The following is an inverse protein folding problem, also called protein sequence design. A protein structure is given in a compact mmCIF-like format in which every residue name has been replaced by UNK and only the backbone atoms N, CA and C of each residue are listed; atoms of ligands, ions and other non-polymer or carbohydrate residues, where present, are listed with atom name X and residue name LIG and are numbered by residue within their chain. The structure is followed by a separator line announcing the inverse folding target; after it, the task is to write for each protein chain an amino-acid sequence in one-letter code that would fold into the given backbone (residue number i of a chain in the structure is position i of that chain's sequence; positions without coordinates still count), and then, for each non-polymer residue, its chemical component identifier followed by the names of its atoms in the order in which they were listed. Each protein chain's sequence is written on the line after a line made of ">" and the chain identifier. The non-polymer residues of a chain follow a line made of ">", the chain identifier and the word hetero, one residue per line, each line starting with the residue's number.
data_IF_745342391618
#
_entry.id   IF_745342391618
#
_cell.length_a   1.000
_cell.length_b   1.000
_cell.length_c   1.000
_cell.angle_alpha   90.00
_cell.angle_beta   90.00
_cell.angle_gamma   90.00
#
_symmetry.space_group_name_H-M   'P 1'
#
loop_
_entity.id
_entity.type
_entity.pdbx_description
1 polymer ?
#
# COMPACT_ATOMS: atom_id res chain seq x y z
N UNK A 1 -37.91 15.96 -6.92
CA UNK A 1 -37.11 14.98 -7.61
C UNK A 1 -35.88 14.52 -7.28
N UNK A 2 -35.60 12.89 -6.14
CA UNK A 2 -34.23 13.25 -6.15
C UNK A 2 -33.66 12.69 -6.40
N UNK A 3 -32.15 13.44 -7.31
CA UNK A 3 -31.71 12.96 -8.25
C UNK A 3 -30.42 11.56 -7.43
N UNK A 4 -30.51 10.45 -8.32
CA UNK A 4 -29.76 9.41 -7.78
C UNK A 4 -28.35 9.45 -6.80
N UNK A 5 -28.14 9.03 -6.35
CA UNK A 5 -26.37 8.85 -6.39
C UNK A 5 -25.49 8.65 -7.20
N UNK A 6 -24.50 9.16 -7.91
CA UNK A 6 -23.64 8.58 -8.88
C UNK A 6 -23.01 7.84 -8.54
N UNK A 7 -22.94 7.09 -9.16
CA UNK A 7 -21.47 5.79 -8.91
C UNK A 7 -20.21 5.72 -8.01
N UNK A 8 -19.94 7.31 -8.68
CA UNK A 8 -18.52 7.58 -7.62
C UNK A 8 -19.12 8.24 -5.75
N UNK A 9 -20.60 8.63 -5.81
CA UNK A 9 -20.57 8.45 -4.68
C UNK A 9 -20.68 7.43 -3.49
N UNK A 10 -21.61 6.47 -4.09
CA UNK A 10 -21.92 5.46 -3.65
C UNK A 10 -20.58 4.24 -3.39
N UNK A 11 -19.67 4.46 -4.05
CA UNK A 11 -18.17 3.70 -4.16
C UNK A 11 -18.03 4.42 -2.88
N UNK A 12 -17.67 6.20 -3.24
CA UNK A 12 -16.67 6.56 -1.63
C UNK A 12 -17.53 6.31 -0.46
N UNK A 13 -18.85 6.19 -0.30
CA UNK A 13 -19.58 6.04 0.98
C UNK A 13 -19.03 5.09 1.12
N UNK A 14 -19.41 3.90 0.48
CA UNK A 14 -19.38 2.30 0.65
C UNK A 14 -17.58 1.87 1.03
N UNK A 15 -17.02 2.74 0.77
CA UNK A 15 -15.36 2.60 0.85
C UNK A 15 -15.00 3.34 2.67
N UNK A 16 -15.60 3.92 2.25
CA UNK A 16 -15.74 4.77 3.96
C UNK A 16 -15.87 4.07 4.95
N UNK A 17 -17.10 3.58 4.86
CA UNK A 17 -17.98 3.29 5.70
C UNK A 17 -17.29 1.67 6.04
N UNK A 18 -17.39 0.88 4.98
CA UNK A 18 -16.55 -0.58 5.21
C UNK A 18 -15.28 -0.14 6.07
N UNK A 19 -13.99 0.95 5.92
CA UNK A 19 -13.05 0.83 6.26
C UNK A 19 -13.50 1.60 7.47
N UNK A 20 -14.39 2.28 8.22
CA UNK A 20 -14.54 2.40 9.43
C UNK A 20 -15.49 1.11 10.12
N UNK A 21 -16.19 0.31 9.20
CA UNK A 21 -16.68 -0.75 10.61
C UNK A 21 -15.26 -1.35 10.43
N UNK A 22 -14.60 -1.79 9.53
CA UNK A 22 -13.15 -2.70 9.89
C UNK A 22 -12.53 -1.88 10.87
N UNK A 23 -12.64 -1.30 11.02
CA UNK A 23 -11.88 -0.12 12.29
C UNK A 23 -12.24 -0.33 14.09
N UNK A 24 -14.23 -0.21 13.66
CA UNK A 24 -14.53 -0.77 14.91
C UNK A 24 -14.89 -2.30 15.32
N UNK A 25 -14.84 -2.95 14.20
CA UNK A 25 -14.57 -4.81 13.97
C UNK A 25 -13.21 -5.07 15.16
N UNK A 26 -11.99 -4.71 14.81
CA UNK A 26 -10.78 -4.88 15.03
C UNK A 26 -10.80 -4.08 16.23
N UNK A 27 -10.95 -2.99 16.56
CA UNK A 27 -10.49 -2.49 17.79
C UNK A 27 -11.53 -3.53 18.76
N UNK A 28 -12.92 -3.23 18.86
CA UNK A 28 -13.99 -4.14 19.60
C UNK A 28 -13.08 -5.72 20.37
N UNK A 29 -12.69 -6.29 19.05
CA UNK A 29 -12.15 -7.41 19.01
C UNK A 29 -10.61 -6.86 19.97
N UNK A 30 -10.25 -6.23 19.86
CA UNK A 30 -8.73 -6.11 20.94
C UNK A 30 -9.24 -5.01 22.08
N UNK A 31 -9.99 -4.44 22.19
CA UNK A 31 -10.47 -4.06 23.65
C UNK A 31 -11.11 -4.90 24.60
N UNK A 32 -11.67 -5.96 23.98
CA UNK A 32 -12.29 -6.88 24.68
C UNK A 32 -10.99 -7.99 25.13
N UNK A 33 -10.12 -8.26 24.56
CA UNK A 33 -8.78 -9.05 24.84
C UNK A 33 -7.69 -8.01 25.69
N UNK A 34 -7.73 -7.05 25.71
CA UNK A 34 -7.33 -6.05 25.83
C UNK A 34 -5.79 -6.78 27.10
N UNK A 35 -6.34 -7.02 27.70
CA UNK A 35 -5.74 -7.77 28.96
C UNK A 35 -4.32 -9.15 28.34
N UNK A 36 -4.52 -10.12 27.25
CA UNK A 36 -4.07 -11.32 26.52
C UNK A 36 -3.70 -10.21 25.48
N UNK A 37 -3.56 -9.19 24.84
CA UNK A 37 -3.08 -8.37 23.99
C UNK A 37 -1.93 -7.64 24.40
N UNK A 38 -1.74 -6.77 25.35
CA UNK A 38 -1.13 -5.36 25.75
C UNK A 38 -0.14 -5.61 27.03
N UNK A 39 -0.91 -6.75 28.16
CA UNK A 39 -0.22 -6.34 29.59
C UNK A 39 0.86 -7.52 29.67
N UNK A 40 0.96 -8.40 28.60
CA UNK A 40 2.26 -8.70 29.00
C UNK A 40 3.38 -8.26 28.72
N UNK A 41 4.59 -8.44 29.01
CA UNK A 41 6.10 -7.85 29.03
C UNK A 41 7.00 -8.05 28.03
N UNK A 42 6.37 -9.29 26.82
CA UNK A 42 7.36 -9.30 25.54
C UNK A 42 6.71 -8.22 24.18
N UNK A 43 7.80 -7.80 23.71
CA UNK A 43 7.46 -6.93 22.66
C UNK A 43 6.76 -5.56 22.76
N UNK A 44 7.03 -4.62 23.93
CA UNK A 44 6.52 -3.52 24.18
C UNK A 44 6.68 -2.61 23.04
N UNK A 45 7.82 -2.77 22.39
CA UNK A 45 8.09 -1.92 21.37
C UNK A 45 7.08 -1.45 20.50
N UNK A 46 7.03 -3.38 20.05
CA UNK A 46 5.84 -3.39 18.76
C UNK A 46 4.34 -3.03 19.09
N UNK A 47 4.36 -3.19 20.51
CA UNK A 47 3.27 -3.09 20.93
C UNK A 47 2.31 -1.57 20.52
N UNK A 48 3.41 -0.71 21.42
CA UNK A 48 3.41 1.20 21.78
C UNK A 48 2.88 1.12 20.19
N UNK A 49 3.87 1.10 19.15
CA UNK A 49 4.37 1.36 17.98
C UNK A 49 2.80 0.89 17.06
N UNK A 50 2.23 -0.37 17.01
CA UNK A 50 1.03 -0.87 16.55
C UNK A 50 0.09 -0.09 17.39
N UNK A 51 -0.08 0.05 18.52
CA UNK A 51 -1.33 0.66 19.00
C UNK A 51 -1.56 2.36 18.32
N UNK A 52 -0.15 3.15 18.72
CA UNK A 52 -0.17 3.93 17.63
C UNK A 52 -0.67 4.29 16.85
N UNK A 53 -0.06 3.70 15.59
CA UNK A 53 -0.64 3.49 14.33
C UNK A 53 -2.05 2.91 14.08
N UNK A 54 -2.91 1.93 14.96
CA UNK A 54 -3.76 2.17 14.50
C UNK A 54 -4.54 2.89 14.60
N UNK A 55 -4.20 3.52 16.27
CA UNK A 55 -5.41 5.21 16.77
C UNK A 55 -5.36 5.90 15.25
N UNK A 56 -3.63 6.42 15.01
CA UNK A 56 -3.76 7.34 13.78
C UNK A 56 -4.45 7.08 12.17
N UNK A 57 -4.80 5.84 12.03
CA UNK A 57 -5.32 4.72 11.16
C UNK A 57 -6.91 5.03 11.28
N UNK A 58 -7.47 4.74 12.39
CA UNK A 58 -8.60 4.67 12.93
C UNK A 58 -9.42 6.38 13.43
N UNK A 59 -8.36 7.50 13.41
CA UNK A 59 -8.29 9.01 13.19
C UNK A 59 -8.55 9.59 12.00
N UNK A 60 -7.61 8.86 11.20
CA UNK A 60 -7.97 9.25 9.56
C UNK A 60 -8.63 9.05 9.13
N UNK A 61 -9.56 7.73 9.68
CA UNK A 61 -10.38 7.26 8.98
C UNK A 61 -12.14 7.94 9.13
N UNK A 62 -11.97 8.94 10.50
CA UNK A 62 -13.15 9.10 11.40
C UNK A 62 -12.85 10.97 10.30
N UNK A 63 -12.13 11.23 9.86
CA UNK A 63 -12.16 13.05 9.54
C UNK A 63 -11.85 12.77 7.96
N UNK A 64 -12.05 11.99 6.98
CA UNK A 64 -12.03 11.74 5.53
C UNK A 64 -12.93 12.98 5.09
N UNK A 65 -14.16 13.35 5.43
CA UNK A 65 -14.98 14.25 5.29
C UNK A 65 -14.64 15.75 5.68
N UNK A 66 -13.56 16.01 6.38
CA UNK A 66 -13.40 17.00 6.64
C UNK A 66 -12.06 17.95 5.69
N UNK A 67 -12.48 18.76 4.95
CA UNK A 67 -11.59 19.70 4.54
C UNK A 67 -10.11 20.22 5.17
N UNK A 68 -9.22 19.51 4.74
CA UNK A 68 -7.54 19.75 5.14
C UNK A 68 -7.12 20.83 4.15
N UNK A 69 -6.25 21.29 4.90
CA UNK A 69 -5.40 21.73 4.47
C UNK A 69 -4.31 21.38 3.43
N UNK A 70 -3.34 21.20 2.67
CA UNK A 70 -2.77 20.61 1.73
C UNK A 70 -1.72 19.96 3.00
N UNK A 71 -0.89 21.19 3.45
CA UNK A 71 0.09 20.89 4.50
C UNK A 71 -0.21 19.86 5.54
N UNK A 72 -1.86 19.82 6.30
CA UNK A 72 -2.16 19.20 7.02
C UNK A 72 -2.09 18.17 6.74
N UNK A 73 -2.64 17.66 5.60
CA UNK A 73 -2.61 16.42 4.74
C UNK A 73 -1.33 15.28 4.73
N UNK A 74 -0.28 16.38 4.41
CA UNK A 74 1.28 16.00 4.24
C UNK A 74 1.31 15.26 5.41
N UNK A 75 1.66 16.19 6.40
CA UNK A 75 2.04 15.78 7.86
C UNK A 75 1.04 14.81 8.11
N UNK A 76 -0.13 14.84 8.34
CA UNK A 76 -1.05 13.60 8.19
C UNK A 76 -0.31 11.83 7.58
N UNK A 77 0.12 12.47 6.28
CA UNK A 77 0.72 11.22 5.63
C UNK A 77 2.25 10.67 5.77
N UNK A 78 2.78 11.82 6.63
CA UNK A 78 4.45 11.67 7.34
C UNK A 78 4.27 10.76 8.47
N UNK A 79 3.19 10.92 9.67
CA UNK A 79 2.83 10.33 10.39
C UNK A 79 2.62 9.06 10.39
N UNK A 80 1.68 8.97 9.30
CA UNK A 80 1.09 7.40 8.97
C UNK A 80 1.96 6.65 8.41
N UNK A 81 3.29 7.17 7.59
CA UNK A 81 3.94 6.73 6.80
C UNK A 81 5.01 5.86 7.93
N UNK A 82 5.54 6.91 8.61
CA UNK A 82 6.43 6.41 9.78
C UNK A 82 6.22 5.76 10.69
N UNK A 83 5.10 5.69 11.34
CA UNK A 83 4.14 4.71 12.06
C UNK A 83 4.03 3.33 11.77
N UNK A 84 3.74 3.24 10.33
CA UNK A 84 3.56 2.15 9.66
C UNK A 84 5.04 1.30 9.57
N UNK A 85 5.53 1.96 9.22
CA UNK A 85 7.36 1.82 9.19
C UNK A 85 7.70 0.87 10.51
N UNK A 86 7.43 2.11 11.74
CA UNK A 86 8.26 1.59 12.79
C UNK A 86 7.28 0.66 13.43
N UNK A 87 6.08 0.37 13.17
CA UNK A 87 5.38 -1.22 13.73
C UNK A 87 5.92 -2.27 12.74
N UNK A 88 6.45 -2.04 11.49
CA UNK A 88 6.71 -3.28 10.76
C UNK A 88 8.15 -3.75 11.35
N UNK A 89 8.99 -2.75 11.53
CA UNK A 89 10.53 -2.37 11.70
C UNK A 89 10.54 -3.64 13.04
N UNK A 90 9.69 -2.86 14.03
CA UNK A 90 9.91 -3.11 15.57
C UNK A 90 8.88 -4.64 15.91
N UNK A 91 8.39 -5.14 14.81
CA UNK A 91 7.75 -6.27 14.64
C UNK A 91 8.79 -7.50 14.29
N UNK A 92 9.52 -7.15 13.13
CA UNK A 92 10.50 -7.96 12.85
C UNK A 92 11.43 -8.28 13.67
N UNK A 93 11.71 -7.32 14.71
CA UNK A 93 12.83 -6.94 16.33
C UNK A 93 12.01 -8.05 17.14
N UNK A 94 11.11 -7.31 17.36
CA UNK A 94 10.60 -8.62 18.97
C UNK A 94 10.10 -9.53 18.30
N UNK A 95 9.65 -9.96 17.01
CA UNK A 95 9.33 -11.47 17.20
C UNK A 95 10.42 -12.27 15.81
N UNK A 96 11.58 -12.42 16.29
CA UNK A 96 12.76 -12.76 14.95
C UNK A 96 12.31 -14.65 14.99
N UNK A 97 11.52 -14.31 14.35
CA UNK A 97 11.09 -16.13 13.78
C UNK A 97 12.01 -16.70 12.36
N UNK A 98 13.34 -15.87 12.53
CA UNK A 98 14.47 -16.00 11.75
C UNK A 98 14.71 -17.68 10.81
N UNK A 99 14.34 -18.50 12.05
CA UNK A 99 14.38 -20.24 11.73
C UNK A 99 13.22 -20.67 11.22
N UNK A 100 11.91 -20.18 11.97
CA UNK A 100 10.77 -20.61 11.20
C UNK A 100 10.80 -20.96 9.57
N UNK A 101 10.56 -22.30 9.34
CA UNK A 101 10.24 -22.45 7.53
C UNK A 101 8.52 -23.06 7.96
N UNK A 102 7.89 -22.21 7.08
CA UNK A 102 6.58 -22.65 6.34
C UNK A 102 6.81 -23.95 5.30
N UNK A 103 5.45 -24.92 5.70
CA UNK A 103 5.54 -26.04 4.90
C UNK A 103 5.34 -25.32 3.60
N UNK A 104 6.13 -26.16 1.93
CA UNK A 104 5.39 -25.48 0.62
C UNK A 104 3.75 -25.50 0.45
N UNK A 105 3.44 -24.46 -0.08
CA UNK A 105 1.79 -23.99 -0.37
C UNK A 105 1.16 -23.03 0.89
N UNK A 106 1.86 -22.75 1.81
CA UNK A 106 1.20 -22.16 2.96
C UNK A 106 2.21 -20.51 3.12
N UNK A 107 1.03 -19.98 3.57
CA UNK A 107 1.20 -18.53 3.65
C UNK A 107 1.46 -18.03 5.15
N UNK A 108 2.29 -17.51 5.87
CA UNK A 108 2.69 -17.36 7.39
C UNK A 108 1.55 -16.32 7.21
N UNK A 109 0.54 -15.53 6.88
CA UNK A 109 -0.73 -14.82 7.13
C UNK A 109 -1.80 -15.17 6.33
N UNK A 110 -2.08 -16.24 5.68
CA UNK A 110 -3.30 -16.84 5.01
C UNK A 110 -3.52 -17.85 6.02
N UNK A 111 -2.35 -18.67 6.38
CA UNK A 111 -2.76 -20.61 7.09
C UNK A 111 -2.24 -20.23 8.28
N UNK A 112 -3.46 -21.05 8.81
CA UNK A 112 -3.33 -21.60 10.50
C UNK A 112 -1.99 -22.38 10.86
N UNK A 113 -1.40 -23.09 9.80
CA UNK A 113 -0.52 -23.83 10.35
C UNK A 113 0.64 -23.09 10.08
N UNK A 114 0.83 -21.84 9.37
CA UNK A 114 1.82 -21.25 9.07
C UNK A 114 2.33 -19.81 9.95
N UNK A 115 3.47 -19.65 10.04
CA UNK A 115 3.60 -18.20 11.39
C UNK A 115 4.31 -17.70 9.98
N UNK A 116 3.38 -16.00 10.47
CA UNK A 116 5.05 -14.81 10.15
C UNK A 116 6.05 -15.30 10.66
N UNK A 117 7.17 -15.11 9.08
CA UNK A 117 8.28 -15.29 9.27
C UNK A 117 9.05 -13.84 9.44
N UNK A 118 10.15 -13.93 10.10
CA UNK A 118 11.06 -12.65 10.17
C UNK A 118 11.02 -12.26 8.69
N UNK A 119 11.12 -12.30 7.88
CA UNK A 119 11.57 -12.43 6.37
C UNK A 119 10.37 -11.96 5.60
N UNK A 120 8.99 -12.53 5.87
CA UNK A 120 7.98 -11.51 5.54
C UNK A 120 7.53 -10.62 6.49
N UNK A 121 7.87 -10.40 7.38
CA UNK A 121 7.97 -8.92 8.36
C UNK A 121 8.78 -7.48 7.90
N UNK A 122 10.19 -8.01 7.26
CA UNK A 122 11.18 -7.18 6.53
C UNK A 122 10.79 -6.94 4.96
N UNK A 123 9.59 -7.55 4.54
CA UNK A 123 9.74 -7.27 3.19
C UNK A 123 8.17 -6.32 3.16
N UNK A 124 7.18 -6.57 4.29
CA UNK A 124 5.80 -5.28 4.22
C UNK A 124 6.96 -4.10 4.76
N UNK A 125 7.86 -4.21 5.68
CA UNK A 125 8.36 -2.83 6.33
C UNK A 125 9.22 -2.24 4.69
N UNK A 126 9.41 -2.71 4.06
CA UNK A 126 10.28 -2.12 2.73
C UNK A 126 8.81 -1.71 1.68
N UNK A 127 7.61 -2.16 1.91
CA UNK A 127 6.44 -1.73 1.42
C UNK A 127 5.78 -0.94 1.81
N UNK A 128 5.54 -0.24 3.08
CA UNK A 128 5.53 0.92 4.04
C UNK A 128 6.28 1.49 3.60
N UNK A 129 7.84 1.61 3.84
CA UNK A 129 8.79 2.27 3.61
C UNK A 129 8.53 2.81 1.82
N UNK A 130 8.03 2.69 1.14
CA UNK A 130 7.97 2.84 -0.25
C UNK A 130 6.62 3.41 -0.31
N UNK A 131 5.50 3.22 0.54
CA UNK A 131 4.34 4.13 1.20
C UNK A 131 4.64 5.13 1.20
N UNK A 132 5.96 5.47 2.45
CA UNK A 132 6.11 6.98 2.92
C UNK A 132 7.03 7.44 1.74
N UNK A 133 7.73 6.86 0.46
CA UNK A 133 8.23 7.44 -0.07
C UNK A 133 7.42 7.58 -1.03
N UNK A 134 6.54 7.42 -1.79
CA UNK A 134 5.50 7.71 -2.69
C UNK A 134 4.74 8.80 -2.22
N UNK A 135 4.65 9.02 -0.65
CA UNK A 135 3.57 10.50 -0.95
C UNK A 135 4.49 12.00 -0.55
N UNK A 136 5.95 11.60 -0.41
CA UNK A 136 7.20 12.55 -0.06
C UNK A 136 7.42 13.21 -1.65
N UNK A 137 7.47 11.64 -2.69
CA UNK A 137 7.39 12.21 -4.61
C UNK A 137 6.20 12.80 -4.89
N UNK A 138 4.88 12.15 -4.41
CA UNK A 138 3.80 13.03 -4.79
C UNK A 138 4.04 14.46 -4.12
N UNK A 139 4.12 15.13 -3.46
CA UNK A 139 4.30 16.23 -2.40
C UNK A 139 5.57 16.58 -2.96
N UNK A 140 6.49 16.10 -3.44
CA UNK A 140 7.50 17.19 -4.15
C UNK A 140 6.91 17.85 -5.54
N UNK A 141 6.61 16.78 -6.32
CA UNK A 141 5.90 17.09 -7.70
C UNK A 141 5.31 18.14 -7.51
N UNK A 142 3.90 18.12 -6.56
CA UNK A 142 3.08 19.01 -6.25
C UNK A 142 3.48 20.46 -6.08
N UNK A 143 4.95 20.95 -5.42
CA UNK A 143 5.55 21.81 -4.63
C UNK A 143 6.34 22.28 -6.12
N UNK A 144 6.69 21.46 -6.96
CA UNK A 144 7.91 21.88 -8.03
C UNK A 144 6.99 22.07 -9.32
N UNK A 145 5.73 22.01 -9.30
CA UNK A 145 4.30 22.29 -9.95
C UNK A 145 3.63 23.83 -10.04
N UNK A 146 3.53 23.23 -8.52
CA UNK A 146 3.43 25.00 -8.47
C UNK A 146 3.95 25.73 -8.24
N UNK A 147 5.83 25.72 -8.12
CA UNK A 147 6.97 26.74 -8.22
C UNK A 147 6.73 27.43 -9.60
N UNK A 148 6.85 26.18 -10.76
CA UNK A 148 7.09 26.50 -11.92
C UNK A 148 5.58 27.59 -12.15
N UNK A 149 4.56 26.90 -12.13
CA UNK A 149 3.30 27.92 -12.34
C UNK A 149 3.55 29.52 -12.17
N UNK A 150 4.08 29.83 -10.97
CA UNK A 150 4.21 31.01 -10.13
C UNK A 150 5.59 31.66 -10.60
N UNK A 151 6.62 31.03 -11.21
CA UNK A 151 8.08 31.86 -11.00
C UNK A 151 8.89 31.60 -12.38
N UNK A 152 7.71 31.20 -13.48
CA UNK A 152 8.55 31.55 -14.62
C UNK A 152 9.52 30.68 -15.16
N UNK A 153 9.63 28.98 -14.32
CA UNK A 153 10.69 28.29 -14.69
C UNK A 153 11.08 28.22 -15.82
N UNK A 154 12.42 28.27 -16.69
CA UNK A 154 12.13 27.35 -17.85
C UNK A 154 11.09 25.55 -17.62
N UNK A 155 10.64 25.41 -18.77
CA UNK A 155 10.15 24.66 -18.78
C UNK A 155 11.16 22.97 -18.76
N UNK A 156 12.72 23.45 -19.78
CA UNK A 156 13.52 22.05 -19.42
C UNK A 156 14.10 21.62 -18.40
N UNK A 157 14.22 22.81 -16.75
CA UNK A 157 14.30 22.79 -15.96
C UNK A 157 13.41 21.82 -15.08
N UNK A 158 12.25 22.38 -15.09
CA UNK A 158 10.94 21.90 -14.57
C UNK A 158 11.40 19.86 -15.12
N UNK A 159 10.92 20.13 -16.60
CA UNK A 159 11.20 18.35 -16.69
C UNK A 159 12.26 17.91 -16.56
N UNK A 160 13.76 18.72 -15.75
CA UNK A 160 14.74 17.34 -15.52
C UNK A 160 14.20 17.23 -13.91
N UNK A 161 14.04 18.02 -13.06
CA UNK A 161 13.59 18.22 -11.61
C UNK A 161 12.26 16.87 -11.60
N UNK A 162 11.64 16.91 -12.45
CA UNK A 162 10.47 15.95 -12.24
C UNK A 162 11.05 14.20 -12.26
N UNK A 163 11.89 14.33 -13.93
CA UNK A 163 12.84 13.49 -13.89
C UNK A 163 13.59 12.66 -13.00
N UNK A 164 14.42 13.54 -12.08
CA UNK A 164 15.56 13.59 -10.97
C UNK A 164 14.23 12.98 -9.75
N UNK A 165 13.00 13.46 -9.54
CA UNK A 165 12.33 13.23 -8.87
C UNK A 165 11.87 11.68 -9.00
N UNK A 166 11.66 11.49 -10.06
CA UNK A 166 10.90 9.77 -10.46
C UNK A 166 11.96 8.82 -10.68
N UNK A 167 13.30 9.81 -10.76
CA UNK A 167 14.49 8.42 -10.62
C UNK A 167 14.48 8.31 -9.20
N UNK A 168 14.89 9.12 -8.30
CA UNK A 168 14.48 9.06 -7.18
C UNK A 168 13.36 8.47 -5.94
N UNK A 169 12.19 8.53 -6.56
CA UNK A 169 11.35 7.71 -6.20
C UNK A 169 11.33 6.26 -6.22
N UNK A 170 11.98 6.14 -7.87
CA UNK A 170 12.32 4.48 -7.81
C UNK A 170 13.47 3.54 -7.34
N UNK A 171 14.55 4.80 -6.97
CA UNK A 171 15.96 4.36 -6.34
C UNK A 171 15.49 3.13 -5.08
N UNK A 172 14.49 3.31 -4.21
CA UNK A 172 14.68 2.21 -3.59
C UNK A 172 14.51 0.89 -4.01
N UNK A 173 14.26 0.37 -5.19
CA UNK A 173 14.00 -0.76 -5.95
C UNK A 173 16.12 -1.17 -6.39
N UNK A 174 16.79 -0.46 -6.25
CA UNK A 174 17.91 -0.76 -6.40
C UNK A 174 18.50 -1.58 -5.17
N UNK A 175 17.67 -1.37 -3.90
CA UNK A 175 18.17 -2.82 -3.08
C UNK A 175 17.09 -3.49 -2.16
N UNK A 176 15.71 -3.52 -3.38
CA UNK A 176 15.12 -4.38 -3.26
C UNK A 176 15.55 -6.28 -2.82
N UNK A 177 16.79 -6.25 -3.87
CA UNK A 177 17.51 -7.61 -3.39
C UNK A 177 17.65 -8.09 -2.26
N UNK A 178 18.15 -6.90 -1.35
CA UNK A 178 18.82 -6.88 0.24
C UNK A 178 17.71 -7.13 0.86
N UNK A 179 16.12 -7.37 0.45
CA UNK A 179 15.71 -7.51 1.17
C UNK A 179 14.65 -9.00 1.23
N UNK A 180 13.97 -9.98 1.74
CA UNK A 180 13.71 -10.85 1.93
C UNK A 180 12.23 -10.91 0.36
N UNK A 181 12.77 -11.81 -0.87
CA UNK A 181 11.86 -12.36 -1.96
C UNK A 181 11.16 -13.06 -1.87
N UNK A 182 9.77 -13.40 -0.97
CA UNK A 182 8.87 -14.56 -1.20
C UNK A 182 8.30 -14.92 -2.37
N UNK A 183 9.27 -15.51 -3.69
CA UNK A 183 8.61 -15.68 -4.93
C UNK A 183 6.88 -16.84 -4.83
N UNK A 184 6.07 -16.24 -5.30
CA UNK A 184 4.57 -16.93 -5.65
C UNK A 184 5.01 -17.86 -5.97
N UNK A 185 5.80 -17.87 -7.17
CA UNK A 185 5.54 -19.59 -8.21
C UNK A 185 6.70 -20.47 -7.29
N UNK A 186 8.03 -20.16 -6.58
CA UNK A 186 8.74 -21.48 -6.11
C UNK A 186 7.66 -21.90 -4.54
N UNK A 187 6.74 -21.30 -3.72
CA UNK A 187 6.13 -21.83 -3.03
C UNK A 187 4.90 -22.70 -3.21
N UNK A 188 4.56 -22.18 -4.30
CA UNK A 188 3.05 -23.05 -5.06
C UNK A 188 3.91 -24.11 -6.14
N UNK A 189 5.13 -24.41 -6.48
CA UNK A 189 5.43 -25.50 -7.62
C UNK A 189 5.82 -26.89 -6.69
N UNK A 190 5.68 -26.73 -5.36
CA UNK A 190 5.94 -28.44 -4.77
C UNK A 190 5.65 -29.00 -3.87
N UNK A 191 3.97 -29.29 -4.47
CA UNK A 191 3.06 -30.02 -3.56
C UNK A 191 2.27 -30.37 -4.49
N UNK A 192 0.98 -31.90 -4.43
CA UNK A 192 0.46 -32.29 -4.49
C UNK A 192 -0.83 -31.74 -3.58
N UNK A 193 -2.13 -30.92 -3.80
CA UNK A 193 -3.32 -31.18 -3.37
C UNK A 193 -3.17 -31.47 -2.01
N UNK A 194 -3.00 -31.31 -1.20
CA UNK A 194 -3.06 -32.02 0.27
C UNK A 194 -3.13 -30.77 1.44
N UNK A 195 -2.65 -29.61 1.33
CA UNK A 195 -2.34 -28.81 2.78
C UNK A 195 -2.83 -27.33 2.87
N UNK A 196 -3.43 -27.22 1.67
CA UNK A 196 -4.00 -25.70 1.79
C UNK A 196 -5.65 -25.36 1.47
N UNK A 197 -6.21 -25.24 1.62
CA UNK A 197 -7.64 -24.78 1.57
C UNK A 197 -8.16 -24.02 0.06
N UNK A 198 -9.24 -24.48 -0.41
CA UNK A 198 -9.73 -23.41 -1.68
C UNK A 198 -9.57 -21.66 -1.38
N UNK A 199 -10.42 -21.79 0.24
CA UNK A 199 -10.18 -20.18 0.46
C UNK A 199 -8.59 -19.61 0.66
N UNK A 200 -7.73 -20.15 1.52
CA UNK A 200 -6.33 -19.87 1.39
C UNK A 200 -6.00 -19.20 -0.18
N UNK A 201 -6.31 -20.78 -1.39
CA UNK A 201 -5.61 -20.38 -2.44
C UNK A 201 -6.03 -19.22 -3.13
N UNK A 202 -7.40 -19.20 -2.96
CA UNK A 202 -8.15 -18.21 -4.29
C UNK A 202 -8.02 -16.84 -3.20
N UNK A 203 -7.78 -16.66 -2.20
CA UNK A 203 -7.09 -15.16 -1.61
C UNK A 203 -5.95 -14.98 -2.07
N UNK A 204 -4.57 -15.94 -1.88
CA UNK A 204 -3.85 -15.98 -2.28
C UNK A 204 -3.25 -15.54 -3.81
N UNK A 205 -4.21 -15.88 -4.77
CA UNK A 205 -4.27 -15.81 -6.45
C UNK A 205 -4.79 -14.00 -6.32
N UNK A 206 -5.51 -13.90 -5.38
CA UNK A 206 -6.12 -12.21 -5.20
C UNK A 206 -5.10 -11.32 -4.72
N UNK A 207 -4.36 -12.18 -3.68
CA UNK A 207 -3.73 -10.89 -3.42
C UNK A 207 -2.20 -10.46 -3.93
N UNK A 208 -2.02 -11.83 -4.86
CA UNK A 208 -1.44 -12.04 -6.31
C UNK A 208 -1.49 -10.88 -6.94
N UNK A 209 -2.65 -10.94 -7.73
CA UNK A 209 -3.25 -9.61 -8.48
C UNK A 209 -3.09 -8.23 -7.72
N UNK A 210 -3.84 -8.14 -6.59
CA UNK A 210 -3.30 -6.70 -6.61
C UNK A 210 -2.46 -6.76 -6.08
N UNK A 211 -1.22 -7.19 -5.70
CA UNK A 211 0.46 -6.93 -5.16
C UNK A 211 0.74 -6.57 -7.24
N UNK A 212 0.48 -7.05 -8.56
CA UNK A 212 0.91 -6.43 -9.54
C UNK A 212 0.00 -5.04 -9.63
N UNK A 213 -1.20 -4.80 -9.75
CA UNK A 213 -1.78 -3.42 -9.50
C UNK A 213 -0.81 -2.69 -8.82
N UNK A 214 -1.06 -3.04 -7.31
CA UNK A 214 -0.38 -1.78 -6.78
C UNK A 214 1.17 -1.56 -7.33
N UNK A 215 1.84 -2.79 -8.14
CA UNK A 215 3.02 -2.01 -8.60
C UNK A 215 3.24 -1.30 -10.02
N UNK A 216 2.44 -1.74 -10.42
CA UNK A 216 2.27 -1.57 -11.77
C UNK A 216 1.34 -0.16 -11.99
N UNK A 217 0.22 -0.01 -11.38
CA UNK A 217 -0.79 0.88 -11.70
C UNK A 217 -0.14 1.77 -10.11
N UNK A 218 0.00 1.86 -8.84
CA UNK A 218 0.11 2.80 -8.44
C UNK A 218 1.53 3.47 -8.02
N UNK A 219 2.72 2.37 -7.76
CA UNK A 219 3.63 2.36 -7.72
C UNK A 219 4.91 3.27 -9.14
N UNK A 220 5.20 2.35 -9.96
CA UNK A 220 5.19 3.10 -11.48
C UNK A 220 4.36 3.84 -12.39
N UNK A 221 3.17 3.36 -12.68
CA UNK A 221 1.98 4.12 -13.42
C UNK A 221 1.59 5.63 -13.09
N UNK A 222 1.31 5.36 -11.91
CA UNK A 222 1.31 6.86 -10.69
C UNK A 222 2.16 8.03 -11.33
N UNK A 223 3.77 6.86 -10.30
CA UNK A 223 5.18 7.82 -10.62
C UNK A 223 5.10 8.38 -12.13
N UNK A 224 4.89 7.77 -13.15
CA UNK A 224 5.05 8.15 -14.48
C UNK A 224 4.55 9.05 -14.73
N UNK A 225 3.00 8.70 -14.39
CA UNK A 225 1.98 9.47 -14.77
C UNK A 225 2.11 11.04 -14.53
N UNK A 226 2.15 11.24 -13.07
CA UNK A 226 2.12 12.53 -12.18
C UNK A 226 3.81 13.07 -12.93
N UNK A 227 4.59 12.48 -12.92
CA UNK A 227 6.07 12.58 -13.10
C UNK A 227 6.53 13.13 -14.79
N UNK A 228 5.36 13.02 -15.29
CA UNK A 228 5.36 13.18 -16.98
C UNK A 228 4.81 14.34 -17.72
N UNK A 229 3.31 13.73 -16.88
CA UNK A 229 2.10 14.60 -17.56
C UNK A 229 2.12 16.34 -16.59
N UNK A 230 2.40 17.37 -17.80
CA UNK A 230 1.86 18.39 -17.20
C UNK A 230 0.55 19.38 -16.79
N UNK A 231 -0.30 18.28 -17.46
CA UNK A 231 -1.68 18.30 -17.12
C UNK A 231 -2.33 17.51 -16.14
N UNK A 232 -2.07 16.75 -15.33
CA UNK A 232 -2.57 16.25 -14.41
C UNK A 232 -3.16 17.58 -13.07
N UNK A 233 -3.68 17.29 -12.14
CA UNK A 233 -4.95 17.73 -11.23
C UNK A 233 -3.86 17.84 -10.03
N UNK A 234 -2.53 17.46 -9.60
CA UNK A 234 -2.16 16.86 -8.34
C UNK A 234 -2.09 17.27 -7.33
N UNK A 235 -2.66 18.68 -7.23
CA UNK A 235 -2.90 19.39 -6.11
C UNK A 235 -4.47 18.87 -5.16
N UNK A 236 -5.24 19.11 -5.99
CA UNK A 236 -6.62 18.61 -6.22
C UNK A 236 -6.67 17.26 -5.64
N UNK A 237 -6.26 16.45 -6.61
CA UNK A 237 -6.21 14.81 -6.19
C UNK A 237 -5.69 14.63 -5.00
N UNK A 238 -4.56 15.05 -4.25
CA UNK A 238 -3.97 14.58 -2.94
C UNK A 238 -4.80 15.05 -1.81
N UNK A 239 -5.54 15.76 -2.04
CA UNK A 239 -6.66 16.71 -1.25
C UNK A 239 -8.21 15.99 -1.36
N UNK A 240 -8.14 15.29 -2.25
CA UNK A 240 -9.65 14.60 -2.28
C UNK A 240 -9.92 13.37 -1.65
N UNK A 241 -11.13 13.56 -0.76
CA UNK A 241 -11.72 12.49 -0.07
C UNK A 241 -11.21 10.96 -0.99
N UNK A 242 -11.48 10.88 -1.85
CA UNK A 242 -11.31 9.18 -2.61
C UNK A 242 -9.49 8.63 -2.51
N UNK A 243 -8.69 9.87 -2.64
CA UNK A 243 -7.53 9.71 -2.30
C UNK A 243 -7.43 9.71 -1.04
N UNK A 244 -7.77 10.20 0.10
CA UNK A 244 -7.62 9.74 1.56
C UNK A 244 -8.18 8.34 1.89
N UNK A 245 -8.99 8.02 1.53
CA UNK A 245 -9.46 6.65 1.56
C UNK A 245 -8.79 5.62 0.84
N UNK A 246 -8.27 5.91 -0.36
CA UNK A 246 -7.58 4.82 -0.72
C UNK A 246 -6.21 4.86 -0.13
N UNK A 247 -5.69 5.78 0.25
CA UNK A 247 -4.32 5.94 1.00
C UNK A 247 -4.53 5.17 2.11
N UNK A 248 -5.44 5.77 3.01
CA UNK A 248 -5.59 4.91 3.90
C UNK A 248 -5.83 3.39 3.92
N UNK A 249 -6.34 2.85 3.22
CA UNK A 249 -6.58 1.11 3.06
C UNK A 249 -5.38 0.69 2.30
N UNK A 250 -4.16 1.35 1.71
CA UNK A 250 -3.13 0.93 1.26
C UNK A 250 -2.48 0.73 2.76
N UNK A 251 -2.43 1.83 3.53
CA UNK A 251 -1.37 1.51 4.59
C UNK A 251 -2.17 0.52 5.41
N UNK A 252 -3.24 0.95 5.88
CA UNK A 252 -4.18 -0.51 7.05
C UNK A 252 -4.00 -1.93 6.08
N UNK A 253 -3.96 -2.16 5.22
CA UNK A 253 -3.74 -3.71 4.06
C UNK A 253 -2.31 -4.25 4.54
N UNK A 254 -1.30 -3.07 4.46
CA UNK A 254 -0.16 -3.45 5.07
C UNK A 254 0.56 -3.86 6.14
N UNK A 255 -0.68 -3.25 7.20
CA UNK A 255 -0.11 -3.99 9.00
C UNK A 255 -1.45 -4.70 9.16
N UNK A 256 -2.42 -4.60 8.89
CA UNK A 256 -3.59 -5.48 9.64
C UNK A 256 -3.65 -7.19 8.87
N UNK A 257 -3.13 -7.28 7.99
CA UNK A 257 -2.92 -8.83 7.91
C UNK A 257 -2.57 -9.26 8.94
N UNK A 258 -1.05 -8.90 8.86
CA UNK A 258 -0.08 -9.51 10.04
C UNK A 258 -0.83 -9.42 11.79
N UNK A 259 -1.69 -8.10 12.29
CA UNK A 259 -2.29 -7.96 13.03
C UNK A 259 -2.96 -9.09 13.11
N UNK A 260 -3.85 -9.26 12.15
CA UNK A 260 -5.21 -10.20 12.46
C UNK A 260 -4.70 -11.65 12.47
N UNK A 261 -3.58 -11.90 11.87
CA UNK A 261 -2.78 -13.00 12.21
C UNK A 261 -2.32 -13.62 13.44
N UNK A 262 -1.63 -12.57 14.06
CA UNK A 262 -1.33 -12.68 15.27
C UNK A 262 -2.55 -13.02 16.41
N UNK A 263 -3.80 -12.31 16.06
CA UNK A 263 -4.94 -12.79 17.26
C UNK A 263 -5.18 -14.35 16.81
N UNK A 264 -4.99 -14.37 15.48
CA UNK A 264 -5.27 -16.09 15.70
C UNK A 264 -4.21 -17.01 16.18
N UNK A 265 -3.37 -16.68 16.06
CA UNK A 265 -1.95 -17.18 16.59
C UNK A 265 -2.17 -17.23 18.25
N UNK A 266 -2.82 -15.96 18.95
CA UNK A 266 -3.36 -15.74 20.40
C UNK A 266 -4.65 -16.65 20.79
N UNK A 267 -5.11 -16.78 19.78
CA UNK A 267 -6.40 -18.32 20.22
C UNK A 267 -7.43 -16.47 19.89
N UNK A 268 -7.39 -15.43 19.48
CA UNK A 268 -8.46 -14.39 20.26
C UNK A 268 -9.53 -14.16 18.75
N UNK A 269 -8.85 -14.98 17.96
CA UNK A 269 -9.47 -14.56 17.00
C UNK A 269 -9.54 -16.31 15.74
N UNK A 270 -10.85 -16.26 15.56
CA UNK A 270 -10.86 -17.87 14.36
C UNK A 270 -10.01 -17.83 13.03
N UNK A 271 -9.43 -18.46 12.53
CA UNK A 271 -8.97 -18.18 11.40
C UNK A 271 -9.92 -17.80 10.18
N UNK A 272 -11.57 -18.40 10.37
CA UNK A 272 -12.34 -17.65 9.03
C UNK A 272 -12.63 -16.23 9.77
N UNK A 273 -12.76 -15.79 10.87
CA UNK A 273 -12.73 -14.73 11.28
C UNK A 273 -12.09 -13.90 10.23
N UNK A 274 -10.72 -13.84 10.46
CA UNK A 274 -9.30 -13.27 10.21
C UNK A 274 -9.66 -13.48 8.11
N UNK A 275 -9.92 -14.17 7.97
CA UNK A 275 -10.28 -14.49 6.41
C UNK A 275 -11.17 -13.17 5.73
N UNK A 276 -12.47 -13.34 6.94
CA UNK A 276 -13.32 -12.49 6.44
C UNK A 276 -13.09 -11.38 7.02
N UNK A 277 -12.15 -11.13 7.56
CA UNK A 277 -11.89 -9.13 7.64
C UNK A 277 -11.19 -9.04 6.45
N UNK A 278 -9.89 -9.81 6.31
CA UNK A 278 -9.13 -9.49 4.77
C UNK A 278 -9.90 -9.62 3.79
N UNK A 279 -10.93 -10.33 3.61
CA UNK A 279 -11.46 -10.28 2.50
C UNK A 279 -12.03 -8.80 2.12
N UNK A 280 -13.06 -8.13 3.72
CA UNK A 280 -13.64 -7.39 3.67
C UNK A 280 -12.75 -5.88 3.25
N UNK A 281 -11.43 -5.65 4.15
CA UNK A 281 -10.89 -5.04 3.52
C UNK A 281 -9.79 -5.24 2.10
N UNK A 282 -10.22 -6.40 1.40
CA UNK A 282 -9.30 -6.40 0.46
C UNK A 282 -10.59 -5.49 -0.96
N UNK A 283 -12.03 -5.57 -0.21
CA UNK A 283 -13.21 -5.42 -1.74
C UNK A 283 -13.33 -3.90 -0.98
N UNK A 284 -12.66 -3.53 0.00
CA UNK A 284 -13.03 -1.91 0.64
C UNK A 284 -11.74 -1.07 -0.17
N UNK A 285 -10.77 -1.62 -0.26
CA UNK A 285 -9.23 -0.95 -0.79
C UNK A 285 -9.23 -1.08 -2.33
N UNK A 286 -10.15 -2.08 -3.05
CA UNK A 286 -10.50 -2.42 -4.28
C UNK A 286 -11.10 -0.88 -4.71
N UNK A 287 -12.22 -1.06 -4.01
CA UNK A 287 -13.15 -0.29 -4.71
C UNK A 287 -12.44 1.10 -3.85
N UNK A 288 -11.61 1.80 -3.66
CA UNK A 288 -11.31 3.48 -3.06
C UNK A 288 -10.24 3.26 -4.72
N UNK A 289 -9.25 2.14 -4.65
CA UNK A 289 -8.27 2.54 -5.50
C UNK A 289 -9.08 2.51 -7.10
N UNK A 290 -9.69 1.87 -7.27
CA UNK A 290 -10.88 1.90 -8.49
C UNK A 290 -11.33 3.46 -8.89
N UNK A 291 -11.74 3.90 -7.43
CA UNK A 291 -12.03 5.73 -7.78
C UNK A 291 -11.37 6.82 -7.91
N UNK A 292 -9.78 6.37 -6.92
CA UNK A 292 -9.38 7.60 -6.66
C UNK A 292 -7.94 7.57 -7.92
N UNK A 293 -7.44 6.12 -8.30
CA UNK A 293 -6.35 6.22 -8.47
C UNK A 293 -6.55 5.51 -10.29
N UNK A 294 -7.31 4.95 -10.87
CA UNK A 294 -7.50 4.34 -12.40
C UNK A 294 -8.20 6.35 -13.04
N UNK A 295 -8.87 6.88 -12.55
CA UNK A 295 -9.07 8.20 -13.11
C UNK A 295 -7.31 9.15 -13.33
N UNK A 296 -6.90 8.91 -11.90
CA UNK A 296 -5.40 9.81 -12.48
C UNK A 296 -4.43 9.52 -13.26
N UNK A 297 -3.87 7.75 -13.60
CA UNK A 297 -3.14 7.40 -13.56
C UNK A 297 -2.96 7.14 -15.79
N UNK A 298 -2.33 7.22 -16.50
CA UNK A 298 -2.21 6.90 -17.96
C UNK A 298 -2.22 5.25 -17.90
N UNK A 299 -2.82 4.42 -18.35
CA UNK A 299 -2.91 2.90 -18.34
C UNK A 299 -2.41 2.51 -19.33
N UNK A 300 -1.62 3.37 -20.16
CA UNK A 300 -1.10 2.77 -21.51
C UNK A 300 0.52 2.68 -20.22
N UNK A 301 0.72 3.98 -19.83
CA UNK A 301 2.10 3.89 -18.79
C UNK A 301 1.92 2.45 -18.01
N UNK A 302 0.59 2.34 -17.58
CA UNK A 302 0.78 0.73 -16.49
C UNK A 302 1.22 -0.31 -17.07
N UNK A 303 0.53 -0.06 -18.05
CA UNK A 303 0.51 -1.39 -19.27
C UNK A 303 1.81 -1.38 -19.46
N UNK A 304 3.05 -0.48 -20.20
CA UNK A 304 4.31 -0.83 -20.25
C UNK A 304 4.66 -1.17 -19.35
N UNK A 305 4.45 -0.66 -18.39
CA UNK A 305 5.44 -1.17 -17.02
C UNK A 305 5.08 -2.55 -16.61
N UNK A 306 4.17 -2.91 -16.56
CA UNK A 306 3.68 -4.37 -16.88
C UNK A 306 4.12 -4.97 -17.79
N UNK A 307 4.32 -4.37 -18.53
CA UNK A 307 4.99 -5.32 -19.37
C UNK A 307 6.60 -5.78 -20.07
N UNK A 308 6.80 -4.47 -19.60
CA UNK A 308 8.73 -4.29 -19.46
C UNK A 308 9.16 -5.09 -18.21
N UNK A 309 8.42 -4.89 -17.03
CA UNK A 309 8.81 -6.19 -15.48
C UNK A 309 8.56 -7.19 -15.83
N UNK A 310 7.60 -7.26 -16.46
CA UNK A 310 7.46 -9.15 -16.70
C UNK A 310 8.48 -9.58 -17.59
N UNK A 311 9.08 -9.43 -18.62
CA UNK A 311 10.21 -9.20 -19.54
C UNK A 311 11.77 -9.34 -19.51
N UNK A 312 11.48 -7.80 -18.72
CA UNK A 312 12.90 -7.71 -18.05
C UNK A 312 12.56 -7.46 -16.33
N UNK A 313 12.43 -8.35 -15.99
CA UNK A 313 12.43 -8.80 -14.45
C UNK A 313 13.92 -8.16 -13.43
N UNK A 314 13.78 -7.91 -12.12
CA UNK A 314 14.69 -7.20 -11.12
C UNK A 314 14.93 -6.23 -12.12
N UNK A 315 14.24 -5.42 -13.05
CA UNK A 315 14.95 -4.47 -13.69
C UNK A 315 14.15 -2.86 -13.59
N UNK A 316 13.49 -2.96 -12.25
CA UNK A 316 12.71 -2.12 -12.17
C UNK A 316 12.70 -0.14 -12.36
N UNK A 317 13.64 0.03 -11.33
CA UNK A 317 14.67 1.06 -12.33
C UNK A 317 14.69 1.53 -13.48
N UNK A 318 15.32 0.49 -14.21
CA UNK A 318 15.50 0.75 -15.37
C UNK A 318 14.44 0.81 -16.33
N UNK A 319 13.83 0.04 -16.23
CA UNK A 319 11.99 0.22 -16.84
C UNK A 319 11.41 1.39 -16.39
N UNK A 320 11.16 1.33 -15.74
CA UNK A 320 10.64 2.78 -15.36
C UNK A 320 11.39 4.12 -16.26
N UNK A 321 12.83 3.95 -16.11
CA UNK A 321 13.36 5.49 -16.75
C UNK A 321 13.04 5.20 -17.88
N UNK A 322 13.44 3.92 -18.47
CA UNK A 322 13.40 3.78 -19.65
C UNK A 322 11.66 4.34 -20.63
N UNK A 323 10.97 3.70 -20.12
CA UNK A 323 9.47 4.44 -19.90
C UNK A 323 9.66 5.91 -20.15
N UNK A 324 9.85 6.58 -18.90
CA UNK A 324 10.16 8.06 -19.02
C UNK A 324 10.92 8.91 -20.00
N UNK A 325 12.11 8.28 -20.53
CA UNK A 325 13.01 8.83 -21.72
C UNK A 325 11.82 8.59 -23.07
N UNK A 326 11.29 7.40 -23.28
CA UNK A 326 10.82 6.90 -24.48
C UNK A 326 9.48 8.03 -24.66
N UNK A 327 8.90 8.18 -23.59
CA UNK A 327 7.76 9.11 -23.37
C UNK A 327 8.10 10.77 -23.92
N UNK A 328 8.95 11.24 -23.05
CA UNK A 328 9.42 12.55 -23.42
C UNK A 328 9.86 12.65 -24.88
N UNK A 329 10.80 11.46 -25.66
CA UNK A 329 11.01 11.11 -26.75
C UNK A 329 9.96 11.97 -27.79
N UNK A 330 8.57 10.79 -27.43
CA UNK A 330 7.58 10.13 -28.50
C UNK A 330 6.74 11.65 -28.14
N UNK A 331 6.96 12.21 -27.20
CA UNK A 331 5.77 14.11 -26.77
C UNK A 331 6.31 15.31 -27.54
N UNK A 332 7.91 14.94 -27.39
CA UNK A 332 8.52 16.06 -28.50
C UNK A 332 8.82 16.28 -29.62
N UNK A 333 8.43 14.94 -30.18
CA UNK A 333 8.45 14.81 -31.56
C UNK A 333 6.82 15.53 -31.92
N UNK A 334 6.17 15.34 -31.08
CA UNK A 334 4.19 16.17 -31.93
C UNK A 334 4.32 17.03 -31.65
#
# INVERSE_FOLDING_TARGET
>A
MYSLPTWNELAFHSSWKGLQMFFILVGGITAFHWTTLFLDRHAWSHRLAGAFHFFWLAFGSSTIDRQRSSTVAFAYDIVLGCSGLLTTVTAARDFPHRYVRNAPGQSGTLSEKAMVTQAEMMEHSFYQFLNLWQVLYLNAIRFVLDDAATNFRNESVTLALRFSLLWLVTAPWCVRDRFPVHSFRRNWQQTPSAKCTVSETLMYRIKKAQYLVYKHVILHGLNLTVGLSTNRPINSFLTTPCWRIFWLCLNTAYVMEFFLQSLVKRKVLSQASMLTLNRMLMVVSTIAAMQSVIGMVCLELCAVSLLLNLVNRHQDVINTLGIGIAFVLLTNQT
#
